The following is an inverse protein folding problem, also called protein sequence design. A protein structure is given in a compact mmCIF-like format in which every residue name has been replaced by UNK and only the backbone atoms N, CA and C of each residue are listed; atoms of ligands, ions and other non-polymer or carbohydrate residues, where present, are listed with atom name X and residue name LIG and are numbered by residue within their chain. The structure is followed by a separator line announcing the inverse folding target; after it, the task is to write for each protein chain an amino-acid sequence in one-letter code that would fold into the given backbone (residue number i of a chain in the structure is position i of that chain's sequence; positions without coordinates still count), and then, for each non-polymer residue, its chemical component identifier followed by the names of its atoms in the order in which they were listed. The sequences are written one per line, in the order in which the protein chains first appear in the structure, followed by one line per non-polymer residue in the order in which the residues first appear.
data_IF_372324157588
#
_entry.id   IF_372324157588
#
_cell.length_a   1.000
_cell.length_b   1.000
_cell.length_c   1.000
_cell.angle_alpha   90.00
_cell.angle_beta   90.00
_cell.angle_gamma   90.00
#
_symmetry.space_group_name_H-M   'P 1'
#
loop_
_entity.id
_entity.type
_entity.pdbx_description
1 polymer ?
#
# COMPACT_ATOMS: atom_id res chain seq x y z
N UNK A 1 44.93 -6.48 52.14
CA UNK A 1 43.66 -7.36 51.73
C UNK A 1 42.54 -6.30 50.60
N UNK A 2 42.05 -7.15 49.84
CA UNK A 2 41.27 -6.81 48.97
C UNK A 2 41.86 -5.29 47.39
N UNK A 3 42.37 -6.90 46.24
CA UNK A 3 42.03 -5.67 44.81
C UNK A 3 40.48 -5.68 44.46
N UNK A 4 40.33 -4.67 44.17
CA UNK A 4 38.99 -4.59 43.62
C UNK A 4 39.06 -3.90 42.12
N UNK A 5 39.34 -4.99 41.13
CA UNK A 5 39.70 -4.87 39.58
C UNK A 5 37.96 -4.43 39.38
N UNK A 6 37.38 -2.95 39.10
CA UNK A 6 36.10 -3.45 38.37
C UNK A 6 36.64 -3.32 36.87
N UNK A 7 36.75 -4.59 36.44
CA UNK A 7 35.90 -4.82 34.54
C UNK A 7 34.77 -4.36 34.37
N UNK A 8 34.86 -3.37 33.00
CA UNK A 8 33.54 -3.23 33.14
C UNK A 8 33.65 -2.92 31.19
N UNK A 9 34.04 -4.01 30.70
CA UNK A 9 33.95 -4.01 29.61
C UNK A 9 32.65 -3.77 28.86
N UNK A 10 32.54 -2.22 27.63
CA UNK A 10 31.58 -2.40 27.44
C UNK A 10 31.36 -2.90 26.19
N UNK A 11 31.08 -3.95 25.76
CA UNK A 11 30.77 -4.55 24.78
C UNK A 11 29.94 -4.12 23.43
N UNK A 12 30.36 -3.01 22.58
CA UNK A 12 29.93 -2.65 21.71
C UNK A 12 29.00 -3.69 20.99
N UNK A 13 28.05 -3.76 21.04
CA UNK A 13 27.05 -4.55 20.69
C UNK A 13 27.16 -4.31 18.98
N UNK A 14 27.85 -4.92 18.25
CA UNK A 14 27.96 -4.46 16.66
C UNK A 14 26.48 -4.84 16.48
N UNK A 15 25.40 -3.54 15.41
CA UNK A 15 24.46 -4.22 15.31
C UNK A 15 24.29 -4.96 14.25
N UNK A 16 23.46 -5.69 14.25
CA UNK A 16 23.52 -6.78 13.32
C UNK A 16 22.23 -5.60 12.70
N UNK A 17 22.55 -5.57 10.72
CA UNK A 17 21.55 -4.49 10.35
C UNK A 17 20.58 -5.15 10.51
N UNK A 18 19.21 -3.94 11.10
CA UNK A 18 17.67 -4.84 11.27
C UNK A 18 17.87 -5.24 9.63
N UNK A 19 16.75 -6.62 9.76
CA UNK A 19 16.61 -7.30 8.92
C UNK A 19 15.23 -6.06 7.65
N UNK A 20 15.48 -6.07 6.10
CA UNK A 20 15.23 -5.60 5.57
C UNK A 20 13.44 -4.43 5.60
N UNK A 21 12.50 -6.16 6.50
CA UNK A 21 11.48 -5.64 7.13
C UNK A 21 11.39 -5.32 8.64
N UNK A 22 12.49 -5.09 9.11
CA UNK A 22 12.61 -5.18 10.85
C UNK A 22 12.49 -3.39 10.92
N UNK A 23 11.38 -2.60 11.02
CA UNK A 23 10.83 -1.00 11.12
C UNK A 23 12.79 -0.89 12.22
N UNK A 24 13.45 0.35 11.12
CA UNK A 24 13.60 1.42 12.10
C UNK A 24 12.76 2.32 13.41
N UNK A 25 12.58 1.80 14.66
CA UNK A 25 12.13 2.14 15.71
C UNK A 25 11.64 3.99 15.61
N UNK A 26 12.14 4.50 14.71
CA UNK A 26 12.69 6.08 14.72
C UNK A 26 12.66 7.02 13.68
N UNK A 27 12.36 6.16 12.64
CA UNK A 27 13.37 7.45 11.45
C UNK A 27 12.44 7.95 10.29
N UNK A 28 11.28 7.52 10.37
CA UNK A 28 10.58 8.14 8.99
C UNK A 28 9.06 8.70 9.34
N UNK A 29 8.34 8.55 10.17
CA UNK A 29 7.05 8.65 10.58
C UNK A 29 6.90 10.06 10.72
N UNK A 30 7.36 11.33 9.49
CA UNK A 30 7.39 12.63 9.46
C UNK A 30 5.88 13.21 10.12
N UNK A 31 4.76 12.16 9.51
CA UNK A 31 3.62 12.58 8.89
C UNK A 31 2.60 12.60 10.49
N UNK A 32 2.20 13.50 11.35
CA UNK A 32 1.20 13.07 12.66
C UNK A 32 0.10 13.89 12.33
N UNK A 33 -0.95 13.42 12.17
CA UNK A 33 -2.20 14.21 11.88
C UNK A 33 -2.56 14.14 12.90
N UNK A 34 -2.81 15.61 13.41
CA UNK A 34 -3.81 16.55 14.18
C UNK A 34 -5.38 16.53 14.18
N UNK A 35 -5.94 15.79 15.22
CA UNK A 35 -7.65 15.93 15.27
C UNK A 35 -7.84 16.60 16.65
N UNK A 36 -9.41 16.68 16.54
CA UNK A 36 -10.05 17.28 17.95
C UNK A 36 -11.28 16.39 17.66
N UNK A 37 -11.69 15.92 19.25
CA UNK A 37 -12.69 15.05 19.40
C UNK A 37 -14.00 16.26 19.29
N UNK A 38 -15.31 15.33 18.35
CA UNK A 38 -16.62 16.31 18.03
C UNK A 38 -17.56 15.41 18.66
N UNK A 39 -18.50 16.52 19.67
CA UNK A 39 -20.18 15.27 19.90
C UNK A 39 -21.17 15.76 18.64
N UNK A 40 -20.80 16.68 17.99
CA UNK A 40 -22.04 16.52 17.08
C UNK A 40 -21.79 15.93 15.92
N UNK A 41 -22.85 15.23 15.27
CA UNK A 41 -22.54 14.38 13.99
C UNK A 41 -23.60 14.70 13.14
N UNK A 42 -23.56 14.52 11.87
CA UNK A 42 -24.48 14.67 10.24
C UNK A 42 -24.25 15.47 9.61
N UNK A 43 -24.61 15.53 8.73
CA UNK A 43 -24.37 16.32 7.22
C UNK A 43 -24.31 17.84 7.62
N UNK A 44 -24.71 18.50 8.40
CA UNK A 44 -24.60 19.93 8.48
C UNK A 44 -23.64 20.22 9.18
N UNK A 45 -22.96 19.80 10.32
CA UNK A 45 -21.84 19.40 10.85
C UNK A 45 -20.85 19.58 10.17
N UNK A 46 -20.70 18.10 9.44
CA UNK A 46 -19.76 17.96 8.71
C UNK A 46 -19.46 18.63 7.11
N UNK A 47 -20.35 19.33 6.96
CA UNK A 47 -20.24 20.14 6.17
C UNK A 47 -19.64 21.84 7.01
N UNK A 48 -20.17 22.36 7.87
CA UNK A 48 -19.39 23.11 8.60
C UNK A 48 -18.09 23.23 8.78
N UNK A 49 -17.58 21.67 9.38
CA UNK A 49 -16.42 21.35 9.36
C UNK A 49 -15.50 21.83 8.27
N UNK A 50 -16.63 21.24 7.07
CA UNK A 50 -15.16 21.74 6.03
C UNK A 50 -15.28 22.30 5.47
N UNK A 51 -15.74 23.82 5.78
CA UNK A 51 -15.86 25.29 5.58
C UNK A 51 -14.88 25.96 6.26
N UNK A 52 -14.30 25.08 7.61
CA UNK A 52 -13.23 25.34 8.55
C UNK A 52 -11.99 25.28 8.21
N UNK A 53 -12.20 24.30 6.96
CA UNK A 53 -10.26 23.34 6.59
C UNK A 53 -10.02 22.36 7.16
N UNK A 54 -11.22 21.23 7.68
CA UNK A 54 -11.63 20.22 8.65
C UNK A 54 -12.04 19.19 7.68
N UNK A 55 -11.75 17.78 8.31
CA UNK A 55 -12.23 16.56 7.33
C UNK A 55 -12.99 15.90 8.80
N UNK A 56 -14.24 15.50 8.91
CA UNK A 56 -14.76 14.87 9.79
C UNK A 56 -13.86 13.62 9.48
N UNK A 57 -13.67 12.80 10.99
CA UNK A 57 -13.29 11.17 10.88
C UNK A 57 -13.24 10.80 11.70
N UNK A 58 -13.44 8.90 11.91
CA UNK A 58 -14.13 8.31 12.34
C UNK A 58 -12.53 7.12 13.00
N UNK A 59 -12.31 7.18 14.30
CA UNK A 59 -11.47 6.37 14.61
C UNK A 59 -12.02 4.99 15.20
N UNK A 60 -11.99 3.77 14.50
CA UNK A 60 -12.43 2.66 15.20
C UNK A 60 -10.89 1.74 15.71
N UNK A 61 -11.39 1.47 17.29
CA UNK A 61 -10.79 0.63 17.95
C UNK A 61 -11.07 -0.70 17.96
N UNK A 62 -10.69 -1.72 17.38
CA UNK A 62 -10.99 -3.29 17.81
C UNK A 62 -11.05 -3.31 18.86
N UNK A 63 -12.21 -4.74 18.92
CA UNK A 63 -12.15 -5.16 20.82
C UNK A 63 -10.85 -6.10 20.84
N UNK A 64 -10.11 -6.61 20.17
CA UNK A 64 -8.89 -7.55 20.56
C UNK A 64 -7.87 -7.69 19.86
N UNK A 65 -7.12 -8.86 19.67
CA UNK A 65 -6.15 -8.80 18.77
C UNK A 65 -6.03 -10.07 17.70
N UNK A 66 -7.67 -10.74 17.95
CA UNK A 66 -7.69 -11.82 16.99
C UNK A 66 -8.44 -11.35 16.02
N UNK A 67 -8.27 -12.19 14.51
CA UNK A 67 -8.65 -12.15 13.32
C UNK A 67 -10.13 -12.01 13.18
N UNK A 68 -11.06 -10.89 12.96
CA UNK A 68 -12.57 -10.43 12.92
C UNK A 68 -12.96 -10.39 13.85
N UNK A 69 -12.13 -9.59 15.42
CA UNK A 69 -12.45 -8.83 16.44
C UNK A 69 -13.97 -7.99 15.52
N UNK A 70 -14.73 -7.53 16.18
CA UNK A 70 -15.95 -6.34 15.76
C UNK A 70 -15.34 -4.95 16.16
N UNK A 71 -15.73 -3.80 16.06
CA UNK A 71 -15.12 -2.87 16.28
C UNK A 71 -15.67 -2.49 18.11
N UNK A 72 -14.78 -2.59 18.88
CA UNK A 72 -14.90 -1.93 20.42
C UNK A 72 -16.03 -0.80 20.51
N UNK A 73 -14.71 0.36 20.03
CA UNK A 73 -15.11 1.84 20.32
C UNK A 73 -15.10 2.46 19.36
N UNK A 74 -15.84 3.68 18.90
CA UNK A 74 -15.21 4.70 17.59
C UNK A 74 -15.57 5.95 18.41
N UNK A 75 -14.75 6.72 18.02
CA UNK A 75 -14.56 7.79 18.41
C UNK A 75 -14.37 8.84 16.99
N UNK A 76 -15.48 9.82 17.28
CA UNK A 76 -15.77 11.04 16.47
C UNK A 76 -14.35 11.51 16.10
N UNK A 77 -13.83 12.26 15.58
CA UNK A 77 -12.81 13.19 15.59
C UNK A 77 -13.53 14.06 14.16
N UNK A 78 -12.50 15.18 14.26
CA UNK A 78 -12.01 15.97 13.09
C UNK A 78 -10.29 16.56 12.79
N UNK A 79 -10.08 15.88 11.90
CA UNK A 79 -8.97 16.26 11.24
C UNK A 79 -8.52 17.03 10.55
N UNK A 80 -7.48 17.51 10.47
CA UNK A 80 -6.79 19.35 9.94
C UNK A 80 -6.61 18.24 8.57
N UNK A 81 -7.43 19.09 7.45
CA UNK A 81 -7.04 19.09 5.63
C UNK A 81 -6.18 19.14 5.07
N UNK A 82 -5.03 19.75 5.42
CA UNK A 82 -4.16 20.58 5.25
C UNK A 82 -2.98 19.17 4.89
N UNK A 83 -2.77 18.49 6.53
CA UNK A 83 -2.26 17.90 6.95
C UNK A 83 -2.30 16.20 5.92
N UNK A 84 -3.86 15.80 5.80
CA UNK A 84 -4.45 14.78 5.29
C UNK A 84 -4.02 15.10 3.78
N UNK A 85 -4.47 16.27 3.05
CA UNK A 85 -3.80 16.51 1.40
C UNK A 85 -2.40 16.45 1.03
N UNK A 86 -1.76 16.62 2.22
CA UNK A 86 -0.42 16.63 1.79
C UNK A 86 0.19 14.86 1.89
N UNK A 87 0.02 14.86 2.57
CA UNK A 87 -0.15 13.08 2.70
C UNK A 87 -0.54 12.83 1.70
N UNK A 88 -1.45 12.63 0.97
CA UNK A 88 -1.78 11.88 0.08
C UNK A 88 -1.21 12.50 -1.30
N UNK A 89 -0.82 13.50 -0.78
CA UNK A 89 0.09 14.11 -2.46
C UNK A 89 1.66 13.47 -2.47
N UNK A 90 1.47 13.39 -1.31
CA UNK A 90 3.55 12.63 -0.69
C UNK A 90 3.48 11.35 -1.11
N UNK A 91 2.21 10.56 -0.82
CA UNK A 91 2.47 9.28 -1.03
C UNK A 91 1.02 8.82 -1.52
N UNK A 92 1.24 7.95 -2.82
CA UNK A 92 -0.26 7.00 -3.41
C UNK A 92 -0.41 5.94 -2.04
N UNK A 93 0.56 5.22 -1.51
CA UNK A 93 0.91 4.87 -0.23
C UNK A 93 -0.16 4.95 1.19
N UNK A 94 -1.05 5.78 1.66
CA UNK A 94 -1.80 6.52 2.75
C UNK A 94 -2.27 5.62 2.79
N UNK A 95 -3.24 4.74 2.47
CA UNK A 95 -3.81 3.75 2.87
C UNK A 95 -3.42 2.25 3.83
N UNK A 96 -2.29 2.10 3.39
CA UNK A 96 -1.48 0.89 3.01
C UNK A 96 -0.24 1.40 4.14
N UNK A 97 0.11 2.63 4.58
CA UNK A 97 1.18 3.47 5.74
C UNK A 97 0.39 3.67 7.36
N UNK A 98 1.03 2.77 8.38
CA UNK A 98 0.11 3.36 9.30
C UNK A 98 0.82 5.12 9.60
N UNK A 99 -0.01 5.70 10.57
CA UNK A 99 0.49 6.82 10.79
C UNK A 99 0.05 7.27 12.31
N UNK A 100 0.75 8.44 12.96
CA UNK A 100 1.01 8.78 13.99
C UNK A 100 -0.59 10.05 14.39
N UNK A 101 -1.20 9.40 15.05
CA UNK A 101 -2.44 10.58 15.35
C UNK A 101 -2.00 10.86 16.31
N UNK A 102 -2.58 12.36 16.78
CA UNK A 102 -2.13 13.17 18.16
C UNK A 102 -3.62 13.84 18.21
N UNK A 103 -4.46 13.52 18.82
CA UNK A 103 -5.94 14.18 19.70
C UNK A 103 -5.98 14.80 20.95
N UNK A 104 -6.01 16.56 20.22
CA UNK A 104 -6.22 17.59 21.03
C UNK A 104 -7.11 17.77 21.82
N UNK A 105 -7.73 18.16 22.68
CA UNK A 105 -8.16 18.05 24.01
C UNK A 105 -9.83 19.17 23.26
N UNK A 106 -8.92 20.44 22.23
CA UNK A 106 -10.21 21.37 21.53
C UNK A 106 -9.03 21.96 20.39
N UNK A 107 -10.05 22.77 19.86
CA UNK A 107 -9.43 23.49 18.66
C UNK A 107 -8.07 24.80 18.98
N UNK A 108 -8.11 25.47 20.33
CA UNK A 108 -7.34 26.46 20.45
C UNK A 108 -6.69 25.78 21.66
N UNK A 109 -6.62 24.48 22.31
CA UNK A 109 -5.98 24.18 23.28
C UNK A 109 -4.88 23.47 22.21
N UNK A 110 -3.07 23.20 22.75
CA UNK A 110 -2.22 22.46 22.74
C UNK A 110 -1.84 20.92 23.41
N UNK A 111 -2.93 21.27 24.61
CA UNK A 111 -2.92 19.86 25.26
C UNK A 111 -3.51 18.60 24.36
N UNK A 112 -2.64 17.38 24.53
CA UNK A 112 -3.22 16.28 24.07
C UNK A 112 -3.88 15.32 24.75
N UNK A 113 -4.97 14.59 24.37
CA UNK A 113 -5.62 14.09 25.18
C UNK A 113 -5.48 12.69 24.51
N UNK A 114 -5.06 12.29 23.90
CA UNK A 114 -4.93 10.80 23.19
C UNK A 114 -3.81 10.88 21.92
N UNK A 115 -2.71 10.24 22.16
CA UNK A 115 -1.85 9.99 20.60
C UNK A 115 -1.85 8.27 20.52
N UNK A 116 -1.99 8.07 19.08
CA UNK A 116 -1.88 6.96 19.38
C UNK A 116 -1.09 6.53 18.02
N UNK A 117 -0.37 4.83 17.27
CA UNK A 117 -0.62 4.83 15.67
C UNK A 117 -1.97 4.17 15.41
N UNK A 118 -2.38 4.84 14.08
CA UNK A 118 -3.74 4.79 13.25
C UNK A 118 -3.29 4.33 11.79
N UNK A 119 -4.21 3.61 11.04
CA UNK A 119 -3.80 2.58 9.74
C UNK A 119 -5.30 3.69 8.84
N UNK A 120 -5.25 4.18 8.06
CA UNK A 120 -6.20 4.54 7.55
C UNK A 120 -7.08 3.76 6.23
N UNK A 121 -8.07 3.30 6.42
CA UNK A 121 -8.81 2.76 5.90
C UNK A 121 -9.15 2.84 4.47
N UNK A 122 -9.85 4.05 4.54
CA UNK A 122 -10.73 4.43 3.74
C UNK A 122 -10.69 5.79 3.74
N UNK A 123 -10.52 6.52 2.49
CA UNK A 123 -10.68 8.24 2.06
C UNK A 123 -11.33 8.20 1.60
N UNK A 124 -12.75 8.82 1.83
CA UNK A 124 -14.06 9.71 0.97
C UNK A 124 -13.94 10.71 0.15
N UNK A 125 -13.28 10.88 -1.04
CA UNK A 125 -13.09 11.74 -1.98
C UNK A 125 -14.58 12.30 -2.85
N UNK A 126 -14.47 13.42 -3.06
CA UNK A 126 -15.46 13.63 -4.00
C UNK A 126 -15.20 13.78 -5.37
N UNK A 127 -15.80 13.06 -6.30
CA UNK A 127 -14.84 13.08 -7.29
C UNK A 127 -15.33 13.88 -8.48
N UNK A 128 -15.60 14.86 -7.78
CA UNK A 128 -16.30 15.82 -9.04
C UNK A 128 -14.54 17.37 -8.69
N UNK A 129 -15.39 17.74 -7.15
CA UNK A 129 -13.99 18.13 -6.81
C UNK A 129 -12.59 17.85 -5.84
N UNK A 130 -12.56 16.86 -6.09
CA UNK A 130 -11.43 16.13 -5.10
C UNK A 130 -11.22 16.39 -3.69
N UNK A 131 -12.19 16.93 -2.96
CA UNK A 131 -12.22 17.15 -1.97
C UNK A 131 -12.27 15.84 -0.74
N UNK A 132 -11.76 15.97 0.38
CA UNK A 132 -11.89 15.05 1.40
C UNK A 132 -13.25 15.15 1.83
N UNK A 133 -14.34 14.19 2.04
CA UNK A 133 -15.35 14.07 2.58
C UNK A 133 -15.09 13.53 3.88
N UNK A 134 -14.74 12.73 4.20
CA UNK A 134 -15.06 11.35 5.60
C UNK A 134 -13.57 10.88 5.22
N UNK A 135 -12.78 10.62 7.00
CA UNK A 135 -11.45 9.62 7.02
C UNK A 135 -11.69 8.68 7.81
N UNK A 136 -11.76 7.76 7.43
CA UNK A 136 -11.88 6.04 8.41
C UNK A 136 -10.66 5.52 8.52
N UNK A 137 -10.39 5.69 10.02
CA UNK A 137 -9.08 5.43 10.58
C UNK A 137 -9.66 3.90 11.50
N UNK A 138 -8.26 2.83 12.11
CA UNK A 138 -8.21 2.12 12.63
C UNK A 138 -7.26 2.37 13.51
N UNK A 139 -7.05 1.99 14.98
CA UNK A 139 -6.43 1.76 16.00
C UNK A 139 -5.48 0.78 15.30
N UNK A 140 -3.73 0.96 15.18
CA UNK A 140 -3.27 0.01 15.06
C UNK A 140 -2.11 -0.16 16.32
N UNK A 141 -2.69 -1.32 17.10
CA UNK A 141 -1.47 -1.41 18.44
C UNK A 141 -1.01 -2.25 18.04
N UNK A 142 -0.11 -2.57 19.23
CA UNK A 142 0.77 -4.10 18.79
C UNK A 142 0.34 -5.57 18.68
N UNK A 143 0.72 -5.76 18.14
CA UNK A 143 -0.24 -7.42 17.90
C UNK A 143 -1.74 -7.17 17.28
N UNK A 144 -2.01 -6.30 17.35
CA UNK A 144 -3.28 -6.14 16.56
C UNK A 144 -3.35 -6.61 14.92
N UNK A 145 -4.24 -7.86 14.54
CA UNK A 145 -4.79 -8.21 13.46
C UNK A 145 -5.73 -7.26 12.16
N UNK A 146 -5.19 -6.27 11.20
CA UNK A 146 -5.43 -5.44 10.77
C UNK A 146 -5.76 -5.93 9.24
N UNK A 147 -6.87 -5.58 8.77
CA UNK A 147 -6.90 -6.00 7.31
C UNK A 147 -6.79 -4.56 6.37
N UNK A 148 -5.88 -4.59 5.25
CA UNK A 148 -5.08 -3.95 4.73
C UNK A 148 -5.32 -4.39 3.40
N UNK A 149 -5.70 -3.45 2.60
CA UNK A 149 -5.23 -3.28 0.99
C UNK A 149 -3.84 -2.57 0.73
N UNK A 150 -3.16 -3.78 0.04
CA UNK A 150 -1.77 -3.62 0.04
C UNK A 150 -1.83 -3.43 -1.67
N UNK A 151 -1.22 -1.81 -2.23
CA UNK A 151 -0.86 -1.62 -3.66
C UNK A 151 0.28 -2.51 -4.36
N UNK A 152 0.33 -2.79 -5.36
CA UNK A 152 1.09 -3.65 -6.21
C UNK A 152 1.90 -2.36 -7.21
N UNK A 153 3.18 -2.48 -7.25
CA UNK A 153 3.95 -1.86 -7.94
C UNK A 153 5.02 -2.97 -8.49
N UNK A 154 4.72 -2.69 -10.07
CA UNK A 154 5.27 -3.70 -10.99
C UNK A 154 7.11 -3.14 -11.03
N UNK A 155 8.13 -3.61 -11.24
CA UNK A 155 9.43 -3.49 -11.38
C UNK A 155 10.18 -4.47 -12.31
N UNK A 156 10.80 -3.79 -12.97
CA UNK A 156 11.77 -4.27 -14.28
C UNK A 156 10.55 -4.26 -15.43
N UNK A 157 9.68 -3.71 -15.83
CA UNK A 157 9.12 -3.68 -16.80
C UNK A 157 9.93 -3.22 -18.13
N UNK A 158 10.76 -2.28 -18.27
CA UNK A 158 11.71 -1.71 -18.78
C UNK A 158 12.67 -3.13 -19.19
N UNK A 159 13.08 -4.14 -18.69
CA UNK A 159 14.28 -5.15 -18.35
C UNK A 159 13.50 -6.49 -19.27
N UNK A 160 12.13 -6.45 -19.15
CA UNK A 160 11.41 -7.74 -19.32
C UNK A 160 11.40 -8.51 -20.70
N UNK A 161 11.61 -9.39 -21.17
CA UNK A 161 11.70 -9.86 -22.49
C UNK A 161 10.51 -10.19 -23.36
N UNK A 162 9.56 -10.37 -22.83
CA UNK A 162 8.16 -10.23 -22.98
C UNK A 162 7.43 -8.90 -23.36
N UNK A 163 8.15 -7.79 -22.86
CA UNK A 163 7.53 -5.95 -22.88
C UNK A 163 8.61 -5.71 -24.55
N UNK A 164 9.85 -6.26 -24.47
CA UNK A 164 10.98 -5.14 -25.06
C UNK A 164 11.11 -6.55 -26.45
N UNK A 165 10.71 -7.80 -26.50
CA UNK A 165 10.74 -8.42 -27.61
C UNK A 165 10.03 -8.23 -28.62
N UNK A 166 9.88 -7.87 -29.57
CA UNK A 166 9.49 -7.95 -30.97
C UNK A 166 9.56 -9.36 -31.84
N UNK A 167 8.87 -10.06 -31.59
CA UNK A 167 9.33 -11.27 -31.82
C UNK A 167 8.00 -12.03 -32.88
N UNK A 168 8.45 -12.72 -34.28
CA UNK A 168 7.61 -13.08 -35.12
C UNK A 168 7.38 -14.61 -33.92
N UNK A 169 5.92 -14.68 -34.34
CA UNK A 169 5.11 -16.07 -33.07
C UNK A 169 5.57 -17.30 -33.79
N UNK A 170 6.55 -17.45 -33.35
CA UNK A 170 6.80 -18.97 -33.45
C UNK A 170 6.00 -19.84 -32.36
N UNK A 171 4.62 -20.55 -33.21
CA UNK A 171 3.50 -21.26 -32.42
C UNK A 171 4.22 -22.09 -31.24
N UNK A 172 3.71 -21.93 -30.59
CA UNK A 172 2.96 -23.28 -29.29
C UNK A 172 1.70 -23.79 -29.98
N UNK A 173 1.78 -25.05 -30.15
CA UNK A 173 0.86 -26.08 -30.79
C UNK A 173 -0.14 -26.23 -29.57
N UNK A 174 -1.24 -24.97 -29.96
CA UNK A 174 -2.83 -25.07 -29.40
C UNK A 174 -3.46 -25.25 -30.43
N UNK A 175 -4.27 -26.39 -30.76
CA UNK A 175 -5.30 -26.27 -31.88
C UNK A 175 -6.29 -25.16 -31.82
N UNK A 176 -6.68 -24.76 -33.19
CA UNK A 176 -7.45 -24.46 -33.60
C UNK A 176 -7.07 -22.60 -33.87
N UNK A 177 -6.75 -22.26 -35.32
CA UNK A 177 -6.52 -20.87 -35.77
C UNK A 177 -5.44 -20.18 -35.87
N UNK A 178 -4.45 -20.84 -36.86
CA UNK A 178 -3.29 -20.42 -37.22
C UNK A 178 -3.75 -19.20 -38.85
N UNK A 179 -3.83 -17.83 -39.09
CA UNK A 179 -3.36 -17.21 -39.89
C UNK A 179 -1.64 -16.87 -39.70
N UNK A 180 -0.55 -17.92 -39.76
CA UNK A 180 0.65 -17.38 -39.54
C UNK A 180 0.98 -16.73 -40.32
N UNK A 181 0.90 -15.51 -40.82
CA UNK A 181 1.56 -14.86 -41.53
C UNK A 181 3.11 -14.47 -41.22
N UNK A 182 4.12 -15.25 -42.16
CA UNK A 182 5.42 -14.75 -42.08
C UNK A 182 5.57 -13.16 -41.77
N UNK A 183 6.39 -12.18 -40.92
CA UNK A 183 7.27 -11.34 -40.92
C UNK A 183 6.22 -10.60 -39.76
N UNK A 184 5.16 -10.88 -38.89
CA UNK A 184 4.64 -9.83 -38.48
C UNK A 184 5.26 -9.99 -36.95
N UNK A 185 5.50 -8.76 -36.42
CA UNK A 185 6.33 -8.59 -35.32
C UNK A 185 4.77 -8.39 -34.06
N UNK A 186 5.28 -8.86 -33.00
CA UNK A 186 4.36 -8.95 -32.22
C UNK A 186 4.86 -7.91 -30.81
N UNK A 187 4.45 -7.28 -30.19
CA UNK A 187 5.00 -6.67 -28.91
C UNK A 187 4.28 -6.89 -27.98
N UNK A 188 4.74 -7.34 -26.94
CA UNK A 188 3.69 -7.76 -25.56
C UNK A 188 3.31 -6.42 -24.82
N UNK A 189 2.24 -6.69 -24.14
CA UNK A 189 1.79 -5.28 -23.43
C UNK A 189 0.96 -6.10 -22.02
N UNK A 190 1.98 -5.77 -20.81
CA UNK A 190 1.74 -6.21 -19.61
C UNK A 190 0.33 -5.92 -19.29
N UNK A 191 -1.17 -6.57 -18.84
CA UNK A 191 -2.02 -6.81 -18.37
C UNK A 191 -2.14 -6.62 -16.94
N UNK A 192 -2.23 -5.39 -16.22
CA UNK A 192 -2.34 -5.38 -14.45
C UNK A 192 -3.97 -5.85 -14.51
N UNK A 193 -3.72 -7.15 -13.88
CA UNK A 193 -5.37 -7.44 -13.68
C UNK A 193 -5.34 -7.40 -12.27
N UNK A 194 -4.76 -6.93 -10.97
CA UNK A 194 -5.05 -6.20 -9.60
C UNK A 194 -4.10 -5.41 -9.44
N UNK A 195 -4.41 -4.11 -9.26
CA UNK A 195 -3.45 -3.05 -8.58
C UNK A 195 -3.40 -3.08 -6.88
N UNK A 196 -4.30 -4.00 -6.51
CA UNK A 196 -3.99 -3.96 -5.19
C UNK A 196 -4.10 -5.14 -4.47
N UNK A 197 -4.09 -5.66 -3.32
CA UNK A 197 -4.35 -7.17 -2.99
C UNK A 197 -4.67 -6.48 -1.24
N UNK A 198 -5.59 -7.28 -0.90
CA UNK A 198 -6.11 -7.61 0.49
C UNK A 198 -5.43 -8.14 1.42
N UNK A 199 -4.68 -8.03 2.18
CA UNK A 199 -3.80 -8.82 3.16
C UNK A 199 -4.30 -8.75 4.92
N UNK A 200 -4.25 -9.56 5.48
CA UNK A 200 -4.38 -9.65 7.24
C UNK A 200 -3.03 -10.05 7.87
N UNK A 201 -2.76 -8.87 8.22
CA UNK A 201 -1.30 -8.18 8.85
C UNK A 201 -1.60 -7.98 10.66
N UNK A 202 -0.35 -8.22 11.18
CA UNK A 202 -0.44 -7.24 12.40
C UNK A 202 0.17 -5.89 11.94
N UNK A 203 -0.30 -4.98 13.12
CA UNK A 203 0.03 -3.68 12.72
C UNK A 203 1.80 -3.43 13.10
N UNK A 204 2.65 -4.74 13.29
CA UNK A 204 3.95 -4.12 13.08
C UNK A 204 5.03 -4.63 11.87
N UNK A 205 4.18 -5.33 10.96
CA UNK A 205 4.76 -5.90 9.68
C UNK A 205 4.31 -5.77 8.55
N UNK A 206 3.63 -4.28 8.58
CA UNK A 206 2.72 -3.69 7.35
C UNK A 206 3.40 -3.02 6.40
N UNK A 207 3.39 -4.17 5.07
CA UNK A 207 4.38 -2.64 4.22
C UNK A 207 4.06 -1.98 3.31
N UNK A 208 4.46 -0.88 3.05
CA UNK A 208 3.58 -0.01 2.59
C UNK A 208 3.36 0.02 0.74
N UNK A 209 3.56 -1.22 0.08
CA UNK A 209 3.58 -1.66 -1.17
C UNK A 209 4.05 -3.10 -1.10
N UNK A 210 3.84 -3.65 -2.42
CA UNK A 210 4.19 -4.79 -2.81
C UNK A 210 4.94 -4.90 -3.95
N UNK A 211 6.46 -5.51 -3.91
CA UNK A 211 6.51 -5.26 -5.48
C UNK A 211 6.85 -6.09 -5.75
N UNK A 212 6.17 -6.46 -7.56
CA UNK A 212 6.51 -7.68 -8.07
C UNK A 212 7.02 -7.43 -9.51
N UNK A 213 8.34 -8.60 -9.73
CA UNK A 213 9.29 -8.51 -10.31
C UNK A 213 8.98 -8.99 -11.67
N UNK A 214 9.00 -8.33 -13.09
CA UNK A 214 8.49 -8.58 -14.05
C UNK A 214 9.94 -9.38 -15.15
N UNK A 215 10.99 -9.04 -14.53
CA UNK A 215 12.40 -9.30 -15.40
C UNK A 215 12.35 -10.81 -15.91
N UNK A 216 11.84 -11.73 -15.42
CA UNK A 216 12.33 -12.96 -16.27
C UNK A 216 11.15 -13.07 -16.61
N UNK A 217 9.74 -12.83 -17.12
CA UNK A 217 8.77 -13.14 -17.72
C UNK A 217 8.81 -12.77 -18.98
N UNK A 218 8.52 -13.66 -19.52
CA UNK A 218 7.88 -14.23 -20.99
C UNK A 218 6.71 -13.75 -21.75
N UNK A 219 5.84 -13.65 -22.93
CA UNK A 219 4.65 -13.55 -23.49
C UNK A 219 3.95 -14.54 -23.35
N UNK A 220 2.81 -14.79 -22.31
CA UNK A 220 1.82 -15.61 -22.06
C UNK A 220 2.30 -15.92 -20.60
N UNK A 221 3.12 -15.65 -20.33
CA UNK A 221 3.62 -15.76 -18.86
C UNK A 221 2.26 -14.64 -17.71
N UNK A 222 2.03 -15.27 -16.30
CA UNK A 222 1.50 -15.11 -15.10
C UNK A 222 1.95 -15.22 -14.21
N UNK A 223 2.09 -14.11 -12.86
CA UNK A 223 2.04 -14.34 -11.99
C UNK A 223 1.22 -14.83 -11.06
N UNK A 224 0.98 -15.55 -10.17
CA UNK A 224 -0.06 -15.80 -9.19
C UNK A 224 0.23 -14.96 -7.82
N UNK A 225 -0.95 -15.52 -7.04
CA UNK A 225 -1.02 -14.32 -6.00
C UNK A 225 -0.09 -15.25 -4.78
N UNK A 226 0.04 -16.06 -5.40
CA UNK A 226 1.00 -16.90 -3.97
C UNK A 226 2.68 -16.96 -4.71
N UNK A 227 2.63 -16.68 -5.65
CA UNK A 227 4.28 -16.34 -6.35
C UNK A 227 4.41 -15.40 -5.73
N UNK A 228 4.12 -14.29 -5.05
CA UNK A 228 4.69 -13.16 -4.75
C UNK A 228 5.43 -13.12 -3.21
N UNK A 229 6.38 -12.71 -3.20
CA UNK A 229 7.48 -12.86 -2.22
C UNK A 229 6.63 -11.52 -1.44
N UNK A 230 6.15 -12.69 0.00
CA UNK A 230 5.62 -11.70 0.95
C UNK A 230 6.05 -12.64 2.86
N UNK A 231 6.48 -11.62 3.27
CA UNK A 231 6.24 -11.89 4.73
C UNK A 231 5.35 -12.99 5.32
N UNK A 232 6.11 -14.21 5.79
CA UNK A 232 5.45 -15.20 6.53
C UNK A 232 4.19 -14.81 7.72
N UNK A 233 4.28 -13.49 8.11
CA UNK A 233 2.81 -13.03 9.05
C UNK A 233 1.65 -12.25 7.96
N UNK A 234 1.89 -11.99 6.88
CA UNK A 234 0.85 -11.68 5.87
C UNK A 234 0.09 -13.60 5.65
N UNK A 235 -1.43 -12.87 5.57
CA UNK A 235 -2.15 -13.88 4.91
C UNK A 235 -3.10 -13.22 3.82
N UNK A 236 -3.17 -13.78 3.04
CA UNK A 236 -3.78 -13.38 1.77
C UNK A 236 -5.54 -13.47 2.23
N UNK A 237 -6.00 -13.04 2.06
CA UNK A 237 -7.74 -12.80 2.40
C UNK A 237 -8.57 -12.71 1.27
N UNK A 238 -7.64 -13.45 0.03
CA UNK A 238 -8.23 -13.45 -1.21
C UNK A 238 -8.61 -15.32 -1.04
N UNK A 239 -10.26 -15.20 -1.60
CA UNK A 239 -10.60 -16.76 -1.30
C UNK A 239 -10.05 -17.39 -2.70
N UNK A 240 -9.64 -17.01 -3.40
CA UNK A 240 -9.43 -18.13 -4.66
C UNK A 240 -7.53 -17.34 -5.13
N UNK A 241 -6.66 -17.67 -4.77
CA UNK A 241 -5.00 -18.02 -4.77
C UNK A 241 -4.51 -18.79 -5.96
N UNK A 242 -5.39 -18.97 -7.09
CA UNK A 242 -4.86 -19.27 -8.24
C UNK A 242 -4.91 -18.03 -9.04
N UNK A 243 -5.42 -17.00 -8.31
CA UNK A 243 -6.04 -15.82 -9.45
C UNK A 243 -4.49 -14.89 -9.70
N UNK A 244 -4.70 -14.66 -11.11
CA UNK A 244 -3.18 -13.64 -11.79
C UNK A 244 -3.26 -12.53 -10.76
N UNK A 245 -2.06 -12.29 -11.26
CA UNK A 245 -2.08 -10.05 -10.41
C UNK A 245 -2.10 -9.73 -11.71
N UNK A 246 -0.92 -10.43 -12.45
CA UNK A 246 -0.50 -10.00 -13.79
C UNK A 246 -0.55 -10.51 -14.91
N UNK A 247 -0.16 -10.67 -16.67
CA UNK A 247 -0.42 -11.08 -17.27
C UNK A 247 0.42 -10.46 -18.50
N UNK A 248 1.59 -10.84 -19.14
CA UNK A 248 1.96 -10.62 -20.77
C UNK A 248 1.04 -11.37 -21.32
N UNK A 249 0.29 -9.91 -22.49
CA UNK A 249 -0.18 -11.01 -23.67
C UNK A 249 0.43 -9.96 -24.42
N UNK A 250 0.24 -11.22 -25.92
CA UNK A 250 0.91 -10.28 -27.29
C UNK A 250 -0.21 -9.25 -27.98
N UNK A 251 0.34 -8.11 -28.37
CA UNK A 251 -0.95 -7.12 -28.82
C UNK A 251 -1.23 -7.55 -30.10
N UNK A 252 -1.99 -7.24 -31.03
CA UNK A 252 -2.09 -7.08 -31.94
C UNK A 252 -1.37 -6.91 -33.33
N UNK A 253 -0.92 -7.34 -34.15
CA UNK A 253 0.39 -6.99 -34.84
C UNK A 253 0.63 -5.82 -35.36
N UNK A 254 1.80 -5.38 -35.27
CA UNK A 254 2.05 -4.03 -36.19
C UNK A 254 2.75 -4.66 -37.11
N UNK A 255 2.19 -3.40 -38.46
CA UNK A 255 2.96 -3.62 -39.94
C UNK A 255 4.29 -3.17 -39.77
N UNK A 256 5.14 -4.13 -40.31
CA UNK A 256 6.69 -3.41 -40.15
C UNK A 256 6.92 -2.42 -40.87
N UNK A 257 6.22 -1.32 -41.30
CA UNK A 257 5.98 -0.16 -42.26
C UNK A 257 6.57 1.11 -41.62
N UNK A 258 6.09 0.79 -40.36
CA UNK A 258 6.31 2.00 -39.01
C UNK A 258 7.79 2.17 -38.46
N UNK A 259 8.45 1.60 -38.36
CA UNK A 259 9.66 1.33 -37.90
C UNK A 259 11.08 2.51 -38.61
N UNK A 260 10.52 2.92 -39.55
CA UNK A 260 11.88 3.56 -40.46
C UNK A 260 11.70 5.09 -40.06
N UNK A 261 10.57 5.15 -39.57
CA UNK A 261 10.50 7.13 -39.35
C UNK A 261 10.57 7.59 -37.87
N UNK A 262 11.25 6.47 -37.42
CA UNK A 262 12.07 7.39 -35.70
C UNK A 262 13.64 6.78 -35.81
N UNK A 263 14.10 6.91 -36.76
CA UNK A 263 15.63 7.21 -36.48
C UNK A 263 16.23 8.43 -37.78
N UNK A 264 15.74 8.73 -38.07
CA UNK A 264 15.73 9.59 -39.12
C UNK A 264 16.00 11.54 -37.81
#
# INVERSE_FOLDING_TARGET
MAQCLRGRAAAAAAGVPPAPWRRAASASYHHTIQAVPRETSGPRAAARERRHGRVPAVLLALAGAAPGNGIAHRKLLTADRRQVVEMLKQSPYFLSTPVRLQVRAGERSNAVVHSGTVLPIKVHKDETTGNILNLVMVQADEGTMLKVNLPVEFKGEAACPGLKKVRPMTAKPQKQQSLIVPGKLYRGFLQKIRTSLAYLCPAEHIPPKIEVDLTNLDVGDRILMHDIPVHSSLKLLSKNETMPVCKILASKPVDSETMQDLKS
#
